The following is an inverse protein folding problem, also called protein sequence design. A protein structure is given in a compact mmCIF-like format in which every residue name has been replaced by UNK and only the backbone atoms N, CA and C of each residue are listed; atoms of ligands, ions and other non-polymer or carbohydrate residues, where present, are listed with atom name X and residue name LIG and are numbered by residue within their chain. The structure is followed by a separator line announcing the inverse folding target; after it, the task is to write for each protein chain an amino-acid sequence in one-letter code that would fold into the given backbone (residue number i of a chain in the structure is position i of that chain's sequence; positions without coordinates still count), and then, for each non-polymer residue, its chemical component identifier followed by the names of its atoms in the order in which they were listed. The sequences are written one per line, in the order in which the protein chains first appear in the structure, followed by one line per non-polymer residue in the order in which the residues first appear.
data_IF_713979102955
#
_entry.id   IF_713979102955
#
_cell.length_a   1.000
_cell.length_b   1.000
_cell.length_c   1.000
_cell.angle_alpha   90.00
_cell.angle_beta   90.00
_cell.angle_gamma   90.00
#
_symmetry.space_group_name_H-M   'P 1'
#
loop_
_entity.id
_entity.type
_entity.pdbx_description
1 polymer ?
#
# COMPACT_ATOMS: atom_id res chain seq x y z
N UNK A 1 -9.87 9.84 4.44
CA UNK A 1 -9.25 8.68 4.52
C UNK A 1 -8.41 8.81 3.21
N UNK A 2 -6.92 8.88 3.13
CA UNK A 2 -6.03 8.11 2.05
C UNK A 2 -5.78 6.81 1.89
N UNK A 3 -6.00 6.41 0.90
CA UNK A 3 -5.96 4.58 1.04
C UNK A 3 -4.72 4.93 -0.71
N UNK A 4 -3.74 3.80 -0.31
CA UNK A 4 -2.53 3.78 -1.45
C UNK A 4 -2.43 2.41 -1.70
N UNK A 5 -2.30 1.72 -3.52
CA UNK A 5 -1.98 0.63 -3.16
C UNK A 5 -0.89 0.86 -3.94
N UNK A 6 0.30 -0.16 -3.54
CA UNK A 6 1.67 0.12 -4.42
C UNK A 6 1.66 -0.89 -5.49
N UNK A 7 0.97 -1.80 -5.52
CA UNK A 7 1.39 -3.25 -6.24
C UNK A 7 -0.09 -3.85 -7.25
N UNK A 8 -0.81 -2.99 -7.60
CA UNK A 8 -2.12 -3.24 -8.29
C UNK A 8 -1.89 -4.27 -9.33
N UNK A 9 -0.86 -3.94 -10.51
CA UNK A 9 -0.88 -5.03 -11.19
C UNK A 9 -0.67 -6.54 -11.33
N UNK A 10 -0.62 -6.92 -9.87
CA UNK A 10 -0.38 -7.94 -9.34
C UNK A 10 -1.63 -9.02 -9.44
N UNK A 11 -1.98 -8.17 -8.39
CA UNK A 11 -3.88 -8.29 -8.07
C UNK A 11 -4.68 -7.91 -9.00
N UNK A 12 -4.76 -7.00 -9.50
CA UNK A 12 -5.66 -6.81 -10.50
C UNK A 12 -5.05 -5.85 -11.75
N UNK A 13 -5.08 -6.34 -12.87
CA UNK A 13 -4.46 -6.17 -13.89
C UNK A 13 -4.98 -5.49 -15.00
N UNK A 14 -6.57 -4.98 -14.64
CA UNK A 14 -7.31 -4.46 -15.23
C UNK A 14 -8.79 -4.66 -15.41
N UNK A 15 -9.10 -6.74 -15.13
CA UNK A 15 -9.93 -6.84 -15.36
C UNK A 15 -10.99 -7.14 -13.89
N UNK A 16 -10.84 -6.32 -12.94
CA UNK A 16 -11.15 -6.85 -11.41
C UNK A 16 -11.79 -5.08 -11.27
N UNK A 17 -12.32 -4.56 -10.60
CA UNK A 17 -12.73 -2.98 -10.07
C UNK A 17 -12.17 -2.62 -8.75
N UNK A 18 -11.36 -1.53 -8.20
CA UNK A 18 -11.07 -1.11 -7.18
C UNK A 18 -12.29 0.09 -6.45
N UNK A 19 -13.61 0.29 -7.16
CA UNK A 19 -14.55 1.19 -6.89
C UNK A 19 -15.15 0.95 -5.39
N UNK A 20 -14.96 -0.13 -4.62
CA UNK A 20 -15.31 -0.51 -3.54
C UNK A 20 -14.19 -0.01 -2.53
N UNK A 21 -12.62 0.46 -2.71
CA UNK A 21 -12.09 0.70 -1.97
C UNK A 21 -12.08 2.30 -2.19
N UNK A 22 -12.44 3.41 -3.33
CA UNK A 22 -12.74 4.14 -3.88
C UNK A 22 -13.81 4.75 -3.04
N UNK A 23 -14.84 4.08 -2.62
CA UNK A 23 -16.02 4.63 -1.48
C UNK A 23 -15.93 4.63 -0.38
N UNK A 24 -14.75 4.28 0.15
CA UNK A 24 -14.01 4.28 1.46
C UNK A 24 -13.18 5.27 1.72
N UNK A 25 -12.58 5.71 0.55
CA UNK A 25 -11.53 6.88 0.84
C UNK A 25 -11.07 7.40 -0.70
N UNK A 26 -9.93 8.68 -0.39
CA UNK A 26 -9.21 8.91 -1.93
C UNK A 26 -8.34 7.88 -2.12
N UNK A 27 -8.14 7.29 -2.73
CA UNK A 27 -7.56 6.07 -3.48
C UNK A 27 -6.62 6.42 -4.80
N UNK A 28 -5.16 6.32 -4.41
CA UNK A 28 -4.16 6.24 -5.35
C UNK A 28 -3.95 4.89 -5.77
N UNK A 29 -3.80 4.30 -6.92
CA UNK A 29 -3.42 3.08 -7.30
C UNK A 29 -2.26 3.10 -8.45
N UNK A 30 -0.74 2.23 -7.65
CA UNK A 30 0.00 2.41 -8.69
C UNK A 30 0.42 0.52 -9.05
N UNK A 31 0.44 0.56 -10.12
CA UNK A 31 0.71 -0.78 -11.02
C UNK A 31 2.22 -1.30 -10.47
N UNK A 32 2.86 -0.83 -9.97
CA UNK A 32 4.42 -1.18 -9.44
C UNK A 32 4.82 0.19 -8.83
N UNK A 33 5.84 -0.08 -7.55
CA UNK A 33 6.08 0.87 -6.54
C UNK A 33 7.87 0.46 -6.45
N UNK A 34 8.87 1.06 -7.04
CA UNK A 34 9.90 0.86 -6.57
C UNK A 34 10.56 1.17 -5.35
N UNK A 35 11.31 0.88 -4.68
CA UNK A 35 11.55 0.83 -2.78
C UNK A 35 11.85 2.77 -2.68
N UNK A 36 12.79 3.23 -3.64
CA UNK A 36 12.88 4.79 -3.67
C UNK A 36 11.36 5.73 -3.86
N UNK A 37 10.64 5.18 -4.17
CA UNK A 37 9.32 5.94 -4.49
C UNK A 37 8.41 5.40 -3.93
N UNK A 38 8.55 4.73 -2.28
CA UNK A 38 7.62 4.12 -1.58
C UNK A 38 7.43 5.81 -0.56
N UNK A 39 7.82 6.19 -0.03
CA UNK A 39 7.84 7.39 0.92
C UNK A 39 7.02 8.51 0.12
N UNK A 40 7.59 8.70 -1.02
CA UNK A 40 6.71 9.66 -1.86
C UNK A 40 5.39 9.31 -2.29
N UNK A 41 5.07 8.00 -2.38
CA UNK A 41 3.94 7.78 -2.56
C UNK A 41 2.92 7.66 -1.50
N UNK A 42 3.30 7.13 -0.46
CA UNK A 42 3.01 6.92 1.01
C UNK A 42 3.17 7.86 2.32
N UNK A 43 3.92 8.88 2.21
CA UNK A 43 4.25 9.66 3.19
C UNK A 43 3.06 10.58 3.69
N UNK A 44 1.64 10.74 2.99
CA UNK A 44 0.56 11.05 3.37
C UNK A 44 -0.49 10.04 3.52
N UNK A 45 -0.56 8.93 3.43
CA UNK A 45 -1.48 7.47 3.27
C UNK A 45 -1.61 7.19 4.76
N UNK A 46 -3.29 7.46 4.93
CA UNK A 46 -3.88 6.54 6.46
C UNK A 46 -3.88 5.27 5.84
N UNK A 47 -4.05 4.88 4.94
CA UNK A 47 -3.77 2.92 5.11
C UNK A 47 -2.78 2.64 3.17
N UNK A 48 -2.04 1.89 3.65
CA UNK A 48 -1.50 0.80 2.17
C UNK A 48 -2.08 0.00 2.31
N UNK A 49 -2.42 -0.50 0.55
CA UNK A 49 -2.63 -1.89 0.41
C UNK A 49 -1.26 -2.10 -0.32
N UNK A 50 -0.75 -3.47 0.21
CA UNK A 50 0.30 -4.33 -0.75
C UNK A 50 0.36 -5.78 -1.24
N UNK A 51 1.35 -6.04 -1.93
CA UNK A 51 1.14 -7.53 -2.47
C UNK A 51 2.77 -7.89 -2.03
N UNK A 52 3.51 -7.10 -2.80
CA UNK A 52 5.03 -7.37 -2.70
C UNK A 52 6.01 -6.46 -2.16
N UNK A 53 5.83 -5.21 -2.24
CA UNK A 53 6.23 -3.71 -1.83
C UNK A 53 6.88 -4.42 -0.61
N UNK A 54 8.27 -3.97 0.07
CA UNK A 54 8.95 -4.18 0.82
C UNK A 54 8.72 -3.14 2.03
N UNK A 55 7.84 -3.45 2.91
CA UNK A 55 7.45 -2.28 3.87
C UNK A 55 8.06 -2.38 5.44
N UNK A 56 9.93 -1.99 5.47
CA UNK A 56 10.64 -2.62 6.59
C UNK A 56 10.04 -1.12 7.98
N UNK A 57 11.05 -1.88 8.90
CA UNK A 57 10.84 -0.90 10.11
C UNK A 57 11.04 0.90 9.57
N UNK A 58 12.48 0.73 8.69
CA UNK A 58 12.67 2.24 8.42
C UNK A 58 11.79 3.28 7.68
N UNK A 59 10.95 2.12 7.16
CA UNK A 59 9.84 2.59 5.69
C UNK A 59 8.64 3.42 6.73
N UNK A 60 8.20 2.29 7.78
CA UNK A 60 7.30 2.23 8.24
C UNK A 60 7.22 3.56 9.15
N UNK A 61 8.39 3.61 9.81
CA UNK A 61 8.96 4.81 10.67
C UNK A 61 8.63 6.35 10.15
N UNK A 62 8.99 6.64 8.82
CA UNK A 62 8.74 7.55 7.93
C UNK A 62 7.02 7.80 7.49
N UNK A 63 6.45 6.93 7.42
CA UNK A 63 5.04 7.42 7.35
C UNK A 63 4.11 7.54 8.60
N UNK A 64 4.06 8.59 9.29
CA UNK A 64 3.48 9.07 10.46
C UNK A 64 2.07 9.33 10.38
N UNK A 65 1.38 9.09 9.41
CA UNK A 65 0.31 9.09 9.54
C UNK A 65 -0.71 7.48 9.04
N UNK A 66 0.10 6.62 9.02
CA UNK A 66 0.16 5.65 8.26
C UNK A 66 -0.61 4.83 9.78
N UNK A 67 -2.31 4.30 9.38
CA UNK A 67 -2.87 3.84 11.04
C UNK A 67 -3.38 1.60 10.28
N UNK A 68 -2.97 1.54 9.06
CA UNK A 68 -3.42 0.50 8.92
C UNK A 68 -2.33 0.00 7.43
N UNK A 69 -1.99 -1.42 7.35
CA UNK A 69 -1.19 -1.85 6.06
C UNK A 69 -1.95 -2.87 6.01
N UNK A 70 -2.81 -3.48 4.96
CA UNK A 70 -3.41 -4.31 4.49
C UNK A 70 -2.81 -5.31 3.25
N UNK A 71 -2.37 -6.73 3.67
CA UNK A 71 -1.91 -7.01 2.57
C UNK A 71 -2.92 -7.72 1.66
N UNK A 72 -2.43 -8.03 0.24
CA UNK A 72 -3.27 -8.51 -0.86
C UNK A 72 -2.89 -10.06 -0.63
N UNK A 73 -2.42 -10.49 -0.20
CA UNK A 73 -2.09 -12.31 -0.28
C UNK A 73 -1.82 -12.63 1.11
N UNK A 74 -1.79 -14.12 1.00
CA UNK A 74 -1.79 -14.70 2.44
C UNK A 74 -0.22 -14.90 3.20
N UNK A 75 0.67 -14.32 2.75
CA UNK A 75 2.23 -14.35 2.94
C UNK A 75 2.36 -12.76 3.24
N UNK A 76 3.11 -12.23 4.54
CA UNK A 76 3.08 -10.64 4.77
C UNK A 76 4.45 -10.91 5.38
N UNK A 77 5.63 -11.42 4.78
CA UNK A 77 7.10 -11.75 4.96
C UNK A 77 7.83 -10.71 5.02
N UNK A 78 6.69 -9.73 4.18
CA UNK A 78 7.57 -8.36 3.29
C UNK A 78 6.88 -7.26 4.10
N UNK A 79 6.37 -7.15 5.10
CA UNK A 79 5.87 -5.96 6.17
C UNK A 79 6.88 -6.37 7.19
N UNK A 80 7.27 -5.10 7.78
CA UNK A 80 8.14 -5.36 9.62
C UNK A 80 6.34 -5.44 10.28
N UNK A 81 6.20 -6.31 10.94
CA UNK A 81 5.04 -6.52 11.82
C UNK A 81 5.06 -6.12 13.31
N UNK A 82 6.34 -5.58 13.59
CA UNK A 82 6.85 -5.52 15.18
C UNK A 82 6.83 -3.92 15.54
N UNK A 83 7.17 -3.34 14.14
CA UNK A 83 7.50 -1.95 14.16
C UNK A 83 6.24 -0.67 14.96
#
# INVERSE_FOLDING_TARGET
MKIVILDAYTSNPGDLSWEKFEKLGELTVYDRTSHDEIIERCKDADIILDNKVVLDDETISQLPKLKYIGILATGFNIVDIDS
#
